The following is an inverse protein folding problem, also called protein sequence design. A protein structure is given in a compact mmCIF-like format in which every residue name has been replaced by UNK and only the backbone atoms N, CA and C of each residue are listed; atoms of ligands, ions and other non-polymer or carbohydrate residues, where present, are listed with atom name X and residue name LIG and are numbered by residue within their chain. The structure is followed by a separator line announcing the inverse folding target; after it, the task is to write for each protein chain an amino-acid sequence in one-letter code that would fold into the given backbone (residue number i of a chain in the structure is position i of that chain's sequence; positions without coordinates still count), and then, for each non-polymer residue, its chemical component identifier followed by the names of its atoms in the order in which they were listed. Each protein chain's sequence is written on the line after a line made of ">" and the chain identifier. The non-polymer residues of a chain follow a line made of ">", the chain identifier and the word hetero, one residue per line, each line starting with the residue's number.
data_IF_588718331645
#
_entry.id   IF_588718331645
#
_cell.length_a   1.000
_cell.length_b   1.000
_cell.length_c   1.000
_cell.angle_alpha   90.00
_cell.angle_beta   90.00
_cell.angle_gamma   90.00
#
_symmetry.space_group_name_H-M   'P 1'
#
loop_
_entity.id
_entity.type
_entity.pdbx_description
1 polymer ?
#
# COMPACT_ATOMS: atom_id res chain seq x y z
N UNK A 1 24.02 -7.87 -67.07
CA UNK A 1 23.23 -9.65 -67.39
C UNK A 1 22.32 -9.70 -66.17
N UNK A 2 20.87 -9.99 -66.52
CA UNK A 2 19.76 -10.32 -66.01
C UNK A 2 20.19 -11.54 -65.13
N UNK A 3 19.17 -11.31 -64.09
CA UNK A 3 18.60 -12.33 -63.08
C UNK A 3 17.69 -12.02 -62.50
N UNK A 4 15.98 -12.32 -62.94
CA UNK A 4 14.91 -12.21 -62.18
C UNK A 4 15.11 -13.78 -61.50
N UNK A 5 14.59 -13.26 -59.78
CA UNK A 5 13.24 -14.57 -59.36
C UNK A 5 12.48 -13.90 -58.64
N UNK A 6 11.66 -13.75 -58.85
CA UNK A 6 9.84 -14.28 -58.67
C UNK A 6 9.80 -14.33 -57.19
N UNK A 7 8.71 -13.74 -57.20
CA UNK A 7 7.81 -13.45 -55.74
C UNK A 7 7.10 -14.34 -55.42
N UNK A 8 7.07 -15.14 -54.24
CA UNK A 8 6.15 -16.36 -54.03
C UNK A 8 5.31 -15.64 -52.47
N UNK A 9 3.52 -15.90 -53.04
CA UNK A 9 2.69 -15.07 -52.21
C UNK A 9 2.51 -15.53 -51.00
N UNK A 10 3.05 -14.98 -49.79
CA UNK A 10 2.38 -15.79 -48.39
C UNK A 10 2.12 -14.70 -47.50
N UNK A 11 0.74 -15.40 -47.48
CA UNK A 11 -0.44 -14.19 -46.98
C UNK A 11 -0.42 -14.38 -45.52
N UNK A 12 -0.19 -13.27 -44.46
CA UNK A 12 -0.43 -13.15 -43.18
C UNK A 12 -0.89 -11.66 -42.59
N UNK A 13 -1.85 -12.08 -41.63
CA UNK A 13 -2.88 -10.98 -41.60
C UNK A 13 -2.05 -9.82 -40.73
N UNK A 14 -2.06 -8.48 -41.08
CA UNK A 14 -1.95 -7.32 -39.63
C UNK A 14 -2.77 -7.11 -39.07
N UNK A 15 -2.15 -6.97 -37.74
CA UNK A 15 -2.78 -6.84 -36.54
C UNK A 15 -2.45 -4.75 -36.45
N UNK A 16 -2.90 -4.09 -36.65
CA UNK A 16 -2.54 -2.45 -35.94
C UNK A 16 -2.22 -2.06 -34.63
N UNK A 17 -0.77 -1.68 -34.45
CA UNK A 17 -0.73 -1.55 -33.01
C UNK A 17 -1.32 -0.21 -32.38
N UNK A 18 -1.99 -0.03 -31.24
CA UNK A 18 -2.23 0.94 -29.90
C UNK A 18 -1.58 1.61 -29.91
N UNK A 19 -1.86 2.63 -30.38
CA UNK A 19 -0.82 4.26 -29.55
C UNK A 19 -0.87 4.20 -28.21
N UNK A 20 -0.63 4.65 -27.52
CA UNK A 20 -0.61 4.88 -26.04
C UNK A 20 -0.83 6.40 -25.77
N UNK A 21 -2.07 6.69 -25.08
CA UNK A 21 -1.95 8.49 -24.42
C UNK A 21 -2.33 8.37 -22.99
N UNK A 22 -1.87 9.37 -22.65
CA UNK A 22 -1.29 9.55 -20.87
C UNK A 22 -2.35 9.29 -20.09
N UNK A 23 -2.03 8.85 -18.48
CA UNK A 23 -2.77 8.75 -17.41
C UNK A 23 -2.70 10.12 -16.84
N UNK A 24 -3.30 10.56 -16.39
CA UNK A 24 -3.30 11.79 -14.87
C UNK A 24 -4.44 11.36 -13.70
N UNK A 25 -3.91 10.84 -12.57
CA UNK A 25 -4.23 11.01 -11.36
C UNK A 25 -4.52 12.10 -10.80
N UNK A 26 -5.91 12.37 -9.82
CA UNK A 26 -5.84 12.99 -8.80
C UNK A 26 -7.10 12.24 -8.15
N UNK A 27 -6.51 11.70 -6.88
CA UNK A 27 -7.03 11.98 -5.33
C UNK A 27 -7.55 13.26 -4.47
N UNK A 28 -8.35 13.23 -4.15
CA UNK A 28 -9.17 13.88 -2.84
C UNK A 28 -9.49 13.83 -2.01
N UNK A 29 -8.23 14.14 -0.89
CA UNK A 29 -9.53 13.48 0.84
C UNK A 29 -9.84 14.80 1.22
N UNK A 30 -11.03 15.08 1.83
CA UNK A 30 -11.29 15.83 3.09
C UNK A 30 -12.43 15.32 4.16
N UNK A 31 -11.76 15.39 5.17
CA UNK A 31 -12.35 15.27 6.25
C UNK A 31 -13.44 16.33 6.47
N UNK A 32 -14.86 16.14 7.01
CA UNK A 32 -15.35 17.20 7.86
C UNK A 32 -16.29 15.92 8.90
N UNK A 33 -16.16 16.18 10.20
CA UNK A 33 -17.29 15.99 11.18
C UNK A 33 -18.19 16.76 11.45
N UNK A 34 -19.44 16.74 11.26
CA UNK A 34 -20.29 17.10 12.22
C UNK A 34 -21.69 16.06 12.91
N UNK A 35 -22.49 16.31 13.89
CA UNK A 35 -23.26 15.02 14.18
C UNK A 35 -24.52 15.48 14.08
N UNK A 36 -25.45 14.86 14.64
CA UNK A 36 -27.13 14.25 14.72
C UNK A 36 -27.81 14.87 14.54
N UNK A 37 -28.83 14.64 13.53
CA UNK A 37 -30.35 13.99 13.64
C UNK A 37 -30.90 13.00 13.80
N UNK A 38 -31.49 12.63 14.49
CA UNK A 38 -32.22 11.15 14.56
C UNK A 38 -33.37 11.37 14.32
N UNK A 39 -34.24 10.44 13.48
CA UNK A 39 -35.37 9.80 12.75
C UNK A 39 -35.23 8.70 13.06
N UNK A 40 -36.25 8.35 14.33
CA UNK A 40 -36.24 6.93 14.73
C UNK A 40 -37.34 6.57 13.80
N UNK A 41 -37.13 5.77 12.51
CA UNK A 41 -38.39 4.70 12.35
C UNK A 41 -38.10 3.55 12.04
N UNK A 42 -38.56 2.94 13.03
CA UNK A 42 -38.83 1.36 13.21
C UNK A 42 -39.57 1.04 12.20
N UNK A 43 -38.60 0.40 10.71
CA UNK A 43 -39.19 -0.80 9.94
C UNK A 43 -39.15 -2.15 10.25
N UNK A 44 -40.29 -2.50 10.63
CA UNK A 44 -40.46 -3.60 11.02
C UNK A 44 -39.84 -4.78 9.99
N UNK A 45 -38.90 -5.61 9.62
CA UNK A 45 -38.31 -6.80 9.02
C UNK A 45 -39.60 -7.77 8.65
N UNK A 46 -40.25 -7.13 7.61
CA UNK A 46 -41.26 -8.17 7.14
C UNK A 46 -40.33 -9.12 5.79
N UNK A 47 -39.55 -10.32 6.27
CA UNK A 47 -39.51 -11.31 4.89
C UNK A 47 -40.94 -11.26 3.81
N UNK A 48 -40.67 -9.79 2.90
CA UNK A 48 -41.67 -10.17 1.55
C UNK A 48 -41.09 -10.86 0.59
N UNK A 49 -40.98 -12.00 0.45
CA UNK A 49 -40.60 -12.89 -0.68
C UNK A 49 -40.57 -12.17 -2.14
N UNK A 50 -39.41 -11.84 -3.19
CA UNK A 50 -39.22 -11.31 -4.00
C UNK A 50 -40.07 -12.13 -4.92
N UNK A 51 -41.02 -11.11 -5.06
CA UNK A 51 -42.21 -11.22 -6.81
C UNK A 51 -41.21 -10.44 -7.70
N UNK A 52 -41.65 -10.91 -8.94
CA UNK A 52 -41.49 -10.24 -9.77
C UNK A 52 -41.99 -8.73 -10.21
N UNK A 53 -43.14 -8.81 -9.04
CA UNK A 53 -44.40 -7.55 -9.39
C UNK A 53 -43.51 -6.46 -8.22
N UNK A 54 -43.49 -7.06 -7.21
CA UNK A 54 -42.70 -6.24 -6.06
C UNK A 54 -41.69 -5.49 -6.86
N UNK A 55 -40.54 -5.85 -7.60
CA UNK A 55 -39.24 -5.80 -8.48
C UNK A 55 -39.61 -4.48 -9.17
N UNK A 56 -41.16 -5.08 -9.90
CA UNK A 56 -40.97 -3.59 -10.74
C UNK A 56 -41.68 -2.09 -10.17
N UNK A 57 -42.57 -2.81 -9.27
CA UNK A 57 -42.91 -1.55 -8.47
C UNK A 57 -41.95 -0.73 -7.71
N UNK A 58 -41.00 -0.86 -7.11
CA UNK A 58 -39.63 -0.51 -7.03
C UNK A 58 -38.81 0.31 -8.04
N UNK A 59 -39.15 0.00 -9.17
CA UNK A 59 -37.85 0.48 -10.23
C UNK A 59 -39.17 1.72 -10.63
N UNK A 60 -40.53 1.32 -10.25
CA UNK A 60 -41.41 2.29 -10.75
C UNK A 60 -41.06 4.08 -9.98
N UNK A 61 -41.00 3.21 -8.35
CA UNK A 61 -40.72 4.22 -7.65
C UNK A 61 -39.61 4.82 -7.67
N UNK A 62 -38.71 4.37 -8.00
CA UNK A 62 -37.22 4.42 -8.23
C UNK A 62 -37.04 5.80 -9.38
N UNK A 63 -38.04 5.21 -10.77
CA UNK A 63 -38.30 6.31 -11.43
C UNK A 63 -39.47 7.72 -11.43
N UNK A 64 -39.89 7.31 -10.47
CA UNK A 64 -40.82 8.81 -9.99
C UNK A 64 -40.15 9.89 -9.31
N UNK A 65 -38.79 9.23 -8.18
CA UNK A 65 -37.99 9.80 -7.31
C UNK A 65 -36.85 10.47 -8.35
N UNK A 66 -36.70 10.11 -9.67
CA UNK A 66 -35.55 10.37 -10.46
C UNK A 66 -36.02 11.06 -11.09
N UNK A 67 -37.38 12.00 -11.78
CA UNK A 67 -38.02 12.21 -12.54
C UNK A 67 -38.64 13.79 -11.64
N UNK A 68 -38.93 13.67 -10.27
CA UNK A 68 -39.05 14.51 -9.38
C UNK A 68 -37.66 15.24 -8.91
N UNK A 69 -36.26 15.03 -8.59
CA UNK A 69 -35.57 15.01 -8.34
C UNK A 69 -34.45 16.36 -9.67
N UNK A 70 -34.73 15.59 -10.58
CA UNK A 70 -34.56 16.64 -12.14
C UNK A 70 -35.33 17.46 -12.09
N UNK A 71 -36.77 17.56 -11.80
CA UNK A 71 -37.97 18.92 -11.63
C UNK A 71 -37.00 20.00 -10.82
N UNK A 72 -36.86 18.87 -9.45
CA UNK A 72 -36.76 20.39 -8.34
C UNK A 72 -34.90 20.41 -8.83
N UNK A 73 -34.05 20.11 -9.52
CA UNK A 73 -33.36 20.62 -10.42
C UNK A 73 -33.37 21.64 -11.20
N UNK A 74 -34.50 21.46 -11.81
CA UNK A 74 -34.83 22.69 -13.00
C UNK A 74 -35.69 23.66 -12.23
N UNK A 75 -36.29 23.63 -11.17
CA UNK A 75 -36.51 24.82 -10.61
C UNK A 75 -35.65 25.63 -9.87
N UNK A 76 -34.46 24.97 -9.54
CA UNK A 76 -33.05 25.51 -8.74
C UNK A 76 -32.94 26.74 -10.00
N UNK A 77 -32.67 26.16 -10.70
CA UNK A 77 -32.17 26.55 -12.13
C UNK A 77 -32.66 27.86 -12.80
N UNK A 78 -34.36 27.98 -12.75
CA UNK A 78 -34.22 29.28 -12.94
C UNK A 78 -35.03 29.95 -12.12
N UNK A 79 -34.33 29.60 -10.41
CA UNK A 79 -34.57 30.63 -9.52
C UNK A 79 -33.32 31.46 -9.52
N UNK A 80 -32.24 31.10 -9.89
CA UNK A 80 -30.89 32.22 -9.96
C UNK A 80 -30.71 32.88 -10.85
N UNK A 81 -31.96 33.99 -11.78
CA UNK A 81 -31.34 35.25 -12.39
C UNK A 81 -33.00 35.56 -11.79
N UNK A 82 -32.99 36.38 -10.84
CA UNK A 82 -33.84 37.61 -10.46
C UNK A 82 -33.26 37.88 -9.50
N UNK A 83 -32.02 38.67 -9.08
CA UNK A 83 -31.56 39.38 -8.12
C UNK A 83 -31.92 41.15 -8.56
N UNK A 84 -33.13 42.08 -8.40
CA UNK A 84 -32.81 43.46 -8.76
C UNK A 84 -32.18 44.68 -8.28
N UNK A 85 -31.05 44.23 -9.23
CA UNK A 85 -30.12 45.45 -9.57
C UNK A 85 -30.44 46.63 -9.50
N UNK A 86 -30.54 47.99 -8.83
CA UNK A 86 -31.26 49.06 -8.52
C UNK A 86 -30.10 49.85 -8.95
N UNK A 87 -29.59 49.80 -10.29
CA UNK A 87 -28.93 50.91 -11.28
C UNK A 87 -29.15 52.35 -11.17
N UNK A 88 -28.42 52.86 -10.16
CA UNK A 88 -28.74 54.63 -9.88
C UNK A 88 -27.45 54.81 -11.11
N UNK A 89 -28.83 55.70 -12.40
CA UNK A 89 -28.03 56.40 -13.30
C UNK A 89 -26.75 57.33 -13.14
N UNK A 90 -26.03 57.41 -14.12
CA UNK A 90 -25.05 58.74 -14.21
C UNK A 90 -23.78 58.78 -13.37
N UNK A 91 -22.68 58.13 -12.81
CA UNK A 91 -21.22 58.46 -13.14
C UNK A 91 -20.25 57.51 -13.99
N UNK A 92 -19.60 58.14 -15.11
CA UNK A 92 -19.06 57.39 -15.81
C UNK A 92 -17.87 56.76 -15.19
N UNK A 93 -17.61 55.63 -14.91
CA UNK A 93 -16.94 54.73 -14.34
C UNK A 93 -15.36 54.82 -15.40
N UNK A 94 -14.88 56.48 -14.88
CA UNK A 94 -13.38 56.46 -15.57
C UNK A 94 -12.35 55.16 -14.62
N UNK A 95 -11.58 54.99 -15.95
CA UNK A 95 -10.65 53.82 -14.89
C UNK A 95 -9.41 53.97 -14.08
N UNK A 96 -9.48 53.99 -13.30
CA UNK A 96 -8.50 54.62 -12.08
C UNK A 96 -7.07 54.26 -12.87
N UNK A 97 -6.40 55.72 -12.72
CA UNK A 97 -4.55 55.61 -13.54
C UNK A 97 -3.78 54.30 -12.56
N UNK A 98 -3.08 53.93 -13.32
CA UNK A 98 -2.34 52.40 -12.89
C UNK A 98 -1.30 52.94 -12.19
N UNK A 99 -1.28 52.47 -11.03
CA UNK A 99 -0.35 52.96 -10.02
C UNK A 99 0.93 52.05 -10.43
N UNK A 100 2.38 52.85 -10.29
CA UNK A 100 3.59 51.93 -10.48
C UNK A 100 4.00 52.04 -9.40
N UNK A 101 4.07 50.66 -8.42
CA UNK A 101 4.66 50.65 -7.49
C UNK A 101 6.09 50.53 -6.96
N UNK A 102 6.71 50.97 -8.14
CA UNK A 102 8.48 50.33 -8.47
C UNK A 102 8.89 49.22 -8.01
N UNK A 103 10.26 48.97 -8.00
CA UNK A 103 10.95 47.69 -7.39
C UNK A 103 10.67 47.55 -5.80
N UNK A 104 9.44 46.42 -5.71
CA UNK A 104 9.21 45.77 -4.43
C UNK A 104 10.23 44.89 -3.60
N UNK A 105 10.78 44.66 -2.65
CA UNK A 105 11.53 43.62 -2.00
C UNK A 105 11.11 42.02 -2.70
N UNK A 106 11.75 41.43 -2.04
CA UNK A 106 11.43 40.27 -2.70
C UNK A 106 10.41 39.24 -1.53
N UNK A 107 9.25 38.99 -1.80
CA UNK A 107 8.01 37.53 -1.42
C UNK A 107 8.86 37.12 -0.48
N UNK A 108 8.33 36.90 0.98
CA UNK A 108 8.85 36.31 2.06
C UNK A 108 7.98 34.92 1.74
N UNK A 109 6.69 34.83 0.92
CA UNK A 109 6.87 33.42 1.13
C UNK A 109 6.99 33.06 -1.02
N UNK A 110 7.34 32.23 -1.27
CA UNK A 110 7.21 31.14 -2.73
C UNK A 110 5.96 30.75 -3.01
N UNK A 111 4.98 31.23 -3.76
CA UNK A 111 4.39 30.17 -3.91
C UNK A 111 4.52 29.73 -6.17
N UNK A 112 4.76 28.33 -5.59
CA UNK A 112 4.01 27.51 -6.74
C UNK A 112 3.46 28.09 -7.58
N UNK A 113 3.86 27.14 -8.91
CA UNK A 113 2.58 27.34 -10.04
C UNK A 113 1.76 26.81 -9.72
N UNK A 114 0.90 26.23 -8.57
CA UNK A 114 -0.17 25.61 -8.24
C UNK A 114 -0.83 26.02 -7.37
N UNK A 115 -1.86 25.87 -7.30
CA UNK A 115 -3.49 26.52 -6.67
C UNK A 115 -3.07 26.28 -4.77
N UNK A 116 -1.95 25.58 -4.46
CA UNK A 116 -1.87 24.68 -3.34
C UNK A 116 -0.78 25.75 -2.31
N UNK A 117 -0.97 26.96 -1.72
CA UNK A 117 -0.19 26.88 -0.35
C UNK A 117 1.21 27.56 -0.90
N UNK A 118 1.74 28.50 0.09
CA UNK A 118 3.54 28.77 -0.28
C UNK A 118 4.39 27.47 -0.09
N UNK A 119 4.90 27.14 -1.09
CA UNK A 119 6.07 25.74 -1.22
C UNK A 119 7.41 26.61 -0.80
N UNK A 120 7.91 27.36 -0.12
CA UNK A 120 9.11 27.78 0.97
C UNK A 120 8.58 29.42 1.13
N UNK A 121 9.24 29.26 2.65
CA UNK A 121 9.18 30.37 3.49
C UNK A 121 10.36 31.44 3.27
N UNK A 122 10.40 32.45 3.03
CA UNK A 122 11.77 33.22 2.88
C UNK A 122 11.96 33.45 4.53
N UNK A 123 13.07 33.41 5.13
CA UNK A 123 13.48 34.22 6.56
C UNK A 123 14.36 35.05 6.61
N UNK A 124 14.90 36.38 6.54
CA UNK A 124 15.36 37.31 5.95
C UNK A 124 16.46 36.78 6.93
N UNK A 125 16.66 36.56 7.77
CA UNK A 125 17.44 36.34 9.39
C UNK A 125 18.27 35.31 9.12
N UNK A 126 17.47 34.09 8.16
CA UNK A 126 18.86 33.08 8.20
C UNK A 126 19.07 33.02 6.53
N UNK A 127 18.74 34.49 5.85
CA UNK A 127 19.78 34.28 4.44
C UNK A 127 20.67 35.29 4.82
N UNK A 128 20.96 36.10 6.03
CA UNK A 128 21.53 36.81 6.65
C UNK A 128 22.43 36.21 7.39
N UNK A 129 22.40 35.28 8.03
CA UNK A 129 23.18 34.42 8.63
C UNK A 129 24.01 33.17 7.80
N UNK A 130 23.50 33.04 6.61
CA UNK A 130 23.61 32.14 5.60
C UNK A 130 25.32 33.29 5.08
N UNK A 131 24.53 34.10 4.37
CA UNK A 131 26.00 35.77 3.49
C UNK A 131 26.88 35.46 4.53
N UNK A 132 26.43 35.50 6.17
CA UNK A 132 27.63 36.28 7.24
C UNK A 132 28.96 35.35 7.30
N UNK A 133 28.09 33.99 7.44
CA UNK A 133 29.13 32.64 7.38
C UNK A 133 29.62 31.97 5.82
N UNK A 134 28.60 32.61 5.30
CA UNK A 134 29.68 32.22 3.47
C UNK A 134 31.00 32.81 3.52
N UNK A 135 30.99 34.15 4.07
CA UNK A 135 32.31 35.28 4.40
C UNK A 135 33.08 34.71 5.28
N UNK A 136 32.95 34.06 6.65
CA UNK A 136 34.04 33.29 7.28
C UNK A 136 34.72 32.12 6.30
N UNK A 137 35.71 32.17 5.88
CA UNK A 137 36.57 31.74 5.34
C UNK A 137 37.13 30.29 6.72
N UNK A 138 36.00 29.65 6.71
CA UNK A 138 36.63 27.91 7.94
C UNK A 138 37.34 27.65 7.08
N UNK A 139 38.18 27.14 7.78
CA UNK A 139 39.08 25.66 6.79
C UNK A 139 37.95 25.08 6.76
N UNK A 140 38.47 24.07 5.35
CA UNK A 140 37.62 23.18 4.87
C UNK A 140 38.04 21.96 6.05
N UNK A 141 36.71 21.85 6.45
CA UNK A 141 36.50 20.53 7.10
C UNK A 141 37.93 19.27 6.63
N UNK A 142 38.65 18.85 7.80
CA UNK A 142 39.79 17.79 6.86
C UNK A 142 39.54 17.25 6.58
N UNK A 143 39.61 16.39 5.48
CA UNK A 143 38.96 15.69 4.78
C UNK A 143 38.98 14.15 5.29
N UNK A 144 37.84 13.61 5.29
CA UNK A 144 37.89 11.94 6.14
C UNK A 144 38.79 10.87 6.18
N UNK A 145 39.71 10.81 7.00
CA UNK A 145 40.30 9.78 6.89
C UNK A 145 40.18 8.49 5.49
N UNK A 146 40.84 8.15 4.91
CA UNK A 146 40.76 7.05 3.77
C UNK A 146 40.37 5.68 4.55
N UNK A 147 39.04 4.80 3.97
CA UNK A 147 38.62 3.62 4.85
C UNK A 147 39.57 2.99 4.55
N UNK A 148 40.71 2.60 5.58
CA UNK A 148 41.76 1.62 5.21
C UNK A 148 40.95 0.35 5.78
N UNK A 149 41.44 -0.89 4.80
CA UNK A 149 40.88 -1.71 5.33
C UNK A 149 41.59 -2.57 6.60
N UNK A 150 41.56 -3.59 7.21
CA UNK A 150 42.27 -4.18 8.62
C UNK A 150 43.53 -4.63 7.91
N UNK A 151 44.35 -4.71 6.48
CA UNK A 151 45.62 -4.83 6.20
C UNK A 151 46.28 -3.77 5.45
N UNK A 152 45.46 -2.49 5.76
CA UNK A 152 46.18 -1.17 5.45
C UNK A 152 45.84 -0.74 3.90
N UNK A 153 45.65 -1.56 2.95
CA UNK A 153 45.33 -1.29 1.55
C UNK A 153 43.39 -0.68 1.71
N UNK A 154 44.10 0.24 0.86
CA UNK A 154 42.38 0.94 -0.03
C UNK A 154 42.10 -0.42 -0.30
N UNK A 155 40.53 -0.32 -0.38
CA UNK A 155 39.56 -1.41 -0.61
C UNK A 155 39.75 -1.62 -2.10
N UNK A 156 39.81 -2.69 -2.50
CA UNK A 156 39.40 -2.61 -3.79
C UNK A 156 37.90 -2.32 -4.31
N UNK A 157 37.68 -1.83 -5.56
CA UNK A 157 36.37 -1.40 -6.25
C UNK A 157 35.47 -2.81 -5.98
N UNK A 158 36.03 -4.24 -6.09
CA UNK A 158 35.05 -5.10 -5.94
C UNK A 158 34.99 -5.10 -4.79
N UNK A 159 36.18 -5.15 -3.64
CA UNK A 159 35.38 -4.94 -2.24
C UNK A 159 34.43 -4.39 -1.94
N UNK A 160 34.77 -3.06 -2.16
CA UNK A 160 33.63 -1.54 -2.16
C UNK A 160 32.00 -2.28 -2.30
N UNK A 161 32.09 -2.75 -3.68
CA UNK A 161 30.80 -2.98 -4.21
C UNK A 161 30.28 -4.59 -3.28
N UNK A 162 31.04 -5.66 -3.06
CA UNK A 162 31.01 -6.41 -1.74
C UNK A 162 30.37 -5.93 -0.28
N UNK A 163 30.64 -5.32 -0.15
CA UNK A 163 30.69 -4.71 1.61
C UNK A 163 29.69 -3.71 1.13
N UNK A 164 29.06 -3.61 0.69
CA UNK A 164 27.95 -2.06 -0.32
C UNK A 164 26.62 -3.41 -0.41
N UNK A 165 26.94 -4.72 -0.77
CA UNK A 165 26.18 -5.58 -1.12
C UNK A 165 25.85 -6.33 -0.03
N UNK A 166 26.15 -6.77 1.02
CA UNK A 166 25.95 -7.03 2.21
C UNK A 166 25.62 -5.82 3.11
N UNK A 167 25.02 -5.12 2.94
CA UNK A 167 24.19 -4.07 3.80
C UNK A 167 23.51 -2.99 3.39
N UNK A 168 21.96 -3.23 3.77
CA UNK A 168 20.97 -1.92 3.13
C UNK A 168 21.17 -0.52 2.65
N UNK A 169 22.28 -0.22 3.52
CA UNK A 169 23.26 1.57 3.25
C UNK A 169 22.76 2.15 4.40
N UNK A 170 23.51 3.36 4.03
CA UNK A 170 23.34 4.31 5.49
C UNK A 170 21.88 4.61 6.03
N UNK A 171 20.81 5.12 4.55
CA UNK A 171 19.50 5.48 4.62
C UNK A 171 18.93 4.66 5.30
N UNK A 172 19.53 3.31 5.59
CA UNK A 172 18.68 1.89 6.42
C UNK A 172 19.44 1.52 7.46
N UNK A 173 19.68 2.38 8.24
CA UNK A 173 20.96 2.05 9.59
C UNK A 173 22.17 0.74 9.16
N UNK A 174 22.58 0.57 8.28
CA UNK A 174 23.26 -0.39 7.68
C UNK A 174 22.76 -1.85 7.97
N UNK A 175 21.63 -2.06 7.86
CA UNK A 175 20.99 -3.46 8.32
C UNK A 175 21.60 -4.27 7.18
N UNK A 176 22.22 -5.44 8.20
CA UNK A 176 22.92 -6.69 6.91
C UNK A 176 22.29 -7.37 6.69
N UNK A 177 22.76 -8.22 5.91
CA UNK A 177 22.02 -9.00 5.25
C UNK A 177 22.54 -10.29 5.89
N UNK A 178 21.47 -11.42 5.96
CA UNK A 178 21.36 -12.41 7.03
C UNK A 178 22.52 -13.15 6.64
N UNK A 179 23.45 -14.14 6.81
CA UNK A 179 24.28 -15.07 6.29
C UNK A 179 23.98 -16.53 5.67
N UNK A 180 24.35 -16.86 4.42
CA UNK A 180 23.56 -18.00 3.71
C UNK A 180 23.44 -19.07 4.74
N UNK A 181 24.57 -19.66 5.81
CA UNK A 181 24.51 -20.30 6.94
C UNK A 181 23.19 -20.15 7.52
N UNK A 182 22.90 -19.35 7.87
CA UNK A 182 21.51 -19.24 8.74
C UNK A 182 20.85 -19.52 8.08
N UNK A 183 20.33 -19.39 6.60
CA UNK A 183 19.48 -19.42 5.83
C UNK A 183 18.18 -20.74 6.16
N UNK A 184 19.24 -21.89 6.26
CA UNK A 184 18.55 -23.27 6.56
C UNK A 184 17.44 -23.41 7.92
N UNK A 185 18.31 -22.77 9.11
CA UNK A 185 17.78 -22.46 10.40
C UNK A 185 16.53 -21.19 10.04
N UNK A 186 16.52 -20.28 9.46
CA UNK A 186 15.17 -19.64 9.02
C UNK A 186 14.49 -19.87 8.26
N UNK A 187 14.65 -20.92 7.64
CA UNK A 187 13.54 -21.34 6.22
C UNK A 187 12.18 -21.53 7.10
N UNK A 188 12.61 -22.32 8.29
CA UNK A 188 10.94 -22.87 8.80
C UNK A 188 10.21 -21.28 9.45
N UNK A 189 10.74 -20.36 9.58
CA UNK A 189 10.22 -18.92 10.20
C UNK A 189 10.10 -18.05 9.07
N UNK A 190 10.24 -18.29 8.00
CA UNK A 190 10.26 -17.34 6.46
C UNK A 190 9.24 -18.24 5.88
N UNK A 191 8.91 -19.53 5.84
CA UNK A 191 7.51 -20.11 5.10
C UNK A 191 6.85 -20.06 6.28
N UNK A 192 6.47 -19.96 7.79
CA UNK A 192 5.43 -19.56 8.13
C UNK A 192 5.04 -18.29 8.12
N UNK A 193 6.11 -17.41 8.46
CA UNK A 193 5.54 -16.34 7.83
C UNK A 193 4.64 -15.82 6.20
N UNK A 194 5.51 -16.73 5.38
CA UNK A 194 4.70 -16.27 4.39
C UNK A 194 3.14 -17.40 4.03
N UNK A 195 3.01 -18.02 5.23
CA UNK A 195 2.06 -19.09 5.38
C UNK A 195 0.81 -18.43 6.44
N UNK A 196 1.41 -16.99 7.23
CA UNK A 196 0.78 -16.81 7.83
C UNK A 196 -1.03 -16.64 7.97
N UNK A 197 -1.46 -16.57 6.70
CA UNK A 197 -2.75 -16.44 6.13
C UNK A 197 -3.67 -17.79 6.99
N UNK A 198 -2.86 -18.92 6.96
CA UNK A 198 -3.40 -20.41 6.66
C UNK A 198 -3.17 -21.02 8.28
N UNK A 199 -2.37 -19.74 8.48
CA UNK A 199 -2.27 -19.95 10.66
C UNK A 199 -3.43 -20.11 11.56
N UNK A 200 -4.40 -19.09 11.49
CA UNK A 200 -5.32 -18.53 12.27
C UNK A 200 -6.74 -17.85 11.33
N UNK A 201 -7.69 -18.95 11.08
CA UNK A 201 -8.52 -18.83 10.05
C UNK A 201 -9.30 -17.70 10.50
N UNK A 202 -9.17 -16.69 11.52
CA UNK A 202 -9.74 -15.47 12.22
C UNK A 202 -8.87 -14.38 11.94
N UNK A 203 -7.64 -14.18 11.17
CA UNK A 203 -6.90 -13.23 11.02
C UNK A 203 -6.45 -13.32 9.25
N UNK A 204 -7.17 -12.23 8.75
CA UNK A 204 -7.04 -12.44 7.32
C UNK A 204 -5.82 -10.86 7.15
N UNK A 205 -4.85 -11.64 6.06
CA UNK A 205 -3.37 -10.46 6.22
C UNK A 205 -3.42 -10.11 5.17
N UNK A 206 -2.99 -8.90 4.40
CA UNK A 206 -3.05 -8.35 3.07
C UNK A 206 -2.19 -9.19 2.49
N UNK A 207 -2.12 -9.95 1.12
CA UNK A 207 -1.29 -10.82 0.52
C UNK A 207 0.21 -9.72 -0.36
N UNK A 208 1.13 -10.08 -0.16
CA UNK A 208 2.15 -9.90 0.03
C UNK A 208 2.76 -9.95 -1.86
N UNK A 209 2.75 -9.19 -2.85
CA UNK A 209 3.49 -9.50 -4.03
C UNK A 209 4.70 -10.86 -3.98
N UNK A 210 5.45 -10.52 -2.92
CA UNK A 210 6.35 -11.43 -2.88
C UNK A 210 6.13 -13.06 -2.43
N UNK A 211 4.78 -13.08 -1.81
CA UNK A 211 4.19 -14.25 -1.20
C UNK A 211 4.58 -15.66 -1.85
N UNK A 212 4.60 -15.30 -3.13
CA UNK A 212 4.21 -16.54 -4.53
C UNK A 212 5.85 -17.04 -4.55
N UNK A 213 6.76 -16.24 -4.51
CA UNK A 213 7.96 -16.78 -4.81
C UNK A 213 9.21 -17.25 -3.18
N UNK A 214 7.99 -17.97 -2.44
CA UNK A 214 8.86 -18.69 -1.54
C UNK A 214 10.40 -17.83 -0.94
N UNK A 215 11.23 -18.46 -0.47
CA UNK A 215 12.63 -17.49 0.31
C UNK A 215 12.83 -16.53 -0.84
N UNK A 216 12.62 -16.62 -2.03
CA UNK A 216 13.07 -15.31 -3.07
C UNK A 216 11.97 -14.06 -2.96
N UNK A 217 10.62 -14.62 -2.50
CA UNK A 217 10.15 -13.39 -2.53
C UNK A 217 10.07 -12.42 -0.80
N UNK A 218 11.23 -12.87 0.03
CA UNK A 218 11.81 -12.11 0.79
C UNK A 218 12.53 -10.93 0.13
N UNK A 219 12.53 -9.45 1.25
CA UNK A 219 13.77 -8.79 0.86
C UNK A 219 14.92 -9.48 1.49
N UNK A 220 16.01 -8.72 0.43
CA UNK A 220 17.32 -9.45 0.47
C UNK A 220 17.91 -9.09 1.61
N UNK A 221 17.76 -8.07 2.45
CA UNK A 221 18.36 -7.48 3.81
C UNK A 221 17.03 -7.81 4.42
N UNK A 222 17.19 -8.63 5.67
CA UNK A 222 16.42 -8.79 6.83
C UNK A 222 17.05 -8.85 8.09
N UNK A 223 16.34 -8.30 9.33
CA UNK A 223 17.05 -8.80 10.94
C UNK A 223 15.74 -9.55 11.26
N UNK A 224 16.46 -10.43 12.18
CA UNK A 224 15.30 -11.27 13.36
C UNK A 224 15.67 -10.34 14.63
N UNK A 225 14.27 -9.73 15.14
CA UNK A 225 14.55 -8.84 16.47
C UNK A 225 13.83 -9.41 17.35
N UNK A 226 13.76 -9.66 18.69
CA UNK A 226 12.84 -9.74 19.81
C UNK A 226 12.48 -8.71 20.13
N UNK A 227 11.45 -8.90 20.85
CA UNK A 227 10.55 -7.78 20.95
C UNK A 227 10.61 -7.46 22.27
N UNK A 228 11.05 -6.45 22.99
CA UNK A 228 11.21 -5.97 24.65
C UNK A 228 10.11 -5.63 25.17
N UNK A 229 9.99 -5.93 26.36
CA UNK A 229 8.81 -5.93 27.27
C UNK A 229 8.56 -4.59 27.95
N UNK A 230 7.58 -4.21 27.50
CA UNK A 230 7.38 -2.63 28.06
C UNK A 230 7.30 -2.92 29.29
N UNK A 231 7.75 -1.09 30.23
CA UNK A 231 8.11 -1.50 31.51
C UNK A 231 6.37 -0.92 32.11
N UNK A 232 5.20 -1.80 31.98
CA UNK A 232 4.13 -1.05 32.76
C UNK A 232 4.21 -1.40 34.13
N UNK A 233 3.54 -0.53 34.94
CA UNK A 233 3.52 -0.29 36.42
C UNK A 233 3.21 -1.38 36.89
N UNK A 234 2.39 -2.77 36.45
CA UNK A 234 2.28 -3.83 36.64
C UNK A 234 2.61 -4.85 35.71
N UNK A 235 4.03 -5.54 36.12
CA UNK A 235 4.56 -6.29 35.58
C UNK A 235 4.03 -7.80 35.06
N UNK A 236 2.43 -7.58 34.71
CA UNK A 236 1.99 -8.81 35.06
C UNK A 236 2.18 -9.13 33.03
N UNK A 237 1.84 -10.42 33.35
CA UNK A 237 1.49 -11.33 31.82
C UNK A 237 0.56 -10.90 31.39
N UNK A 238 0.80 -9.71 30.27
CA UNK A 238 -0.13 -9.04 29.58
C UNK A 238 -0.08 -9.12 28.26
N UNK A 239 -0.62 -8.91 26.89
CA UNK A 239 -1.03 -9.14 25.60
C UNK A 239 0.35 -9.23 25.16
N UNK A 240 0.80 -8.18 25.36
CA UNK A 240 2.01 -7.18 25.14
C UNK A 240 3.42 -7.49 25.71
N UNK A 241 3.21 -8.15 27.12
CA UNK A 241 4.58 -9.11 27.36
C UNK A 241 3.91 -10.43 27.92
N UNK A 242 4.69 -11.26 27.59
CA UNK A 242 4.72 -12.65 27.11
C UNK A 242 5.65 -12.89 28.70
N UNK A 243 5.04 -13.95 29.21
CA UNK A 243 6.17 -14.70 30.74
C UNK A 243 6.78 -15.41 30.53
N UNK A 244 7.76 -15.39 31.25
CA UNK A 244 9.34 -16.27 30.71
C UNK A 244 9.55 -17.36 30.21
N UNK A 245 8.28 -18.49 30.68
CA UNK A 245 7.95 -19.51 30.26
C UNK A 245 7.41 -19.94 28.88
N UNK A 246 6.80 -18.65 28.39
CA UNK A 246 6.05 -18.57 27.12
C UNK A 246 7.36 -18.24 25.91
N UNK A 247 8.04 -17.46 26.37
CA UNK A 247 8.70 -17.17 25.36
C UNK A 247 10.04 -18.09 24.67
N UNK A 248 10.21 -18.01 23.83
CA UNK A 248 10.73 -19.52 23.16
C UNK A 248 11.97 -18.41 22.19
N UNK A 249 13.05 -19.50 21.28
CA UNK A 249 14.19 -18.89 20.75
C UNK A 249 13.61 -18.81 19.43
N UNK A 250 12.36 -18.89 18.93
CA UNK A 250 11.84 -19.22 17.67
C UNK A 250 10.55 -18.90 17.12
N UNK A 251 9.50 -17.77 17.19
CA UNK A 251 8.31 -17.59 16.90
C UNK A 251 7.71 -18.90 16.30
N UNK A 252 8.41 -19.60 15.63
CA UNK A 252 7.45 -21.18 15.31
C UNK A 252 7.22 -21.94 16.53
N UNK A 253 8.64 -22.16 17.33
CA UNK A 253 8.43 -22.74 18.46
C UNK A 253 7.02 -22.41 19.90
N UNK A 254 6.97 -20.96 19.04
CA UNK A 254 5.86 -20.29 20.33
C UNK A 254 4.51 -20.67 19.63
N UNK A 255 4.20 -20.67 18.63
CA UNK A 255 3.67 -21.18 17.94
C UNK A 255 3.21 -22.93 17.58
N UNK A 256 4.15 -23.44 17.80
CA UNK A 256 3.49 -24.89 18.01
C UNK A 256 3.59 -24.90 19.55
N UNK A 257 3.92 -24.45 20.67
CA UNK A 257 3.10 -24.59 22.17
C UNK A 257 2.19 -24.20 21.82
N UNK A 258 1.77 -23.13 21.16
CA UNK A 258 -0.10 -22.77 21.24
C UNK A 258 -1.16 -24.24 20.99
N UNK A 259 -2.18 -24.55 22.01
CA UNK A 259 -2.52 -25.25 22.24
C UNK A 259 -4.02 -24.91 21.29
N UNK A 260 -4.75 -23.95 20.61
CA UNK A 260 -5.11 -23.42 19.98
C UNK A 260 -4.68 -23.73 18.62
N UNK A 261 -3.63 -23.14 17.95
CA UNK A 261 -3.07 -23.60 16.88
C UNK A 261 -3.03 -25.02 16.72
N UNK A 262 -2.59 -25.66 17.42
CA UNK A 262 -2.35 -27.07 17.51
C UNK A 262 -3.44 -27.65 16.95
N UNK A 263 -4.43 -27.85 17.59
CA UNK A 263 -6.19 -28.40 17.91
C UNK A 263 -6.45 -28.16 16.55
N UNK A 264 -6.58 -26.61 16.15
CA UNK A 264 -6.85 -26.28 14.82
C UNK A 264 -5.94 -27.31 13.11
N UNK A 265 -4.82 -26.69 13.10
CA UNK A 265 -3.86 -27.75 12.54
C UNK A 265 -4.26 -29.38 12.23
N UNK A 266 -4.36 -30.04 13.54
CA UNK A 266 -4.29 -31.03 13.48
C UNK A 266 -5.85 -31.02 12.82
N UNK A 267 -7.04 -31.42 13.01
CA UNK A 267 -8.30 -31.11 12.36
C UNK A 267 -8.57 -30.90 11.05
N UNK A 268 -7.61 -29.63 10.20
CA UNK A 268 -7.68 -29.21 9.08
C UNK A 268 -6.64 -30.54 7.96
N UNK A 269 -5.82 -30.51 9.16
CA UNK A 269 -4.77 -31.81 8.62
C UNK A 269 -5.36 -33.45 8.48
N UNK A 270 -5.93 -33.34 8.99
CA UNK A 270 -7.35 -34.63 9.31
C UNK A 270 -8.30 -34.72 8.03
N UNK A 271 -9.05 -33.55 8.13
CA UNK A 271 -10.12 -33.72 7.15
C UNK A 271 -9.44 -33.16 5.82
N UNK A 272 -8.03 -32.47 4.97
CA UNK A 272 -7.14 -32.47 4.08
C UNK A 272 -7.14 -34.28 3.64
N UNK A 273 -6.44 -34.46 4.67
CA UNK A 273 -5.87 -36.27 4.66
C UNK A 273 -7.65 -37.10 4.28
N UNK A 274 -8.68 -36.87 5.47
CA UNK A 274 -9.66 -37.44 4.50
C UNK A 274 -9.68 -37.44 3.29
N UNK A 275 -10.07 -36.23 2.92
CA UNK A 275 -10.42 -36.18 1.54
C UNK A 275 -9.61 -36.26 0.33
N UNK A 276 -7.94 -36.47 0.53
CA UNK A 276 -7.01 -36.86 -0.70
C UNK A 276 -7.24 -38.11 -0.67
N UNK A 277 -6.99 -38.88 0.73
CA UNK A 277 -7.22 -40.40 0.84
C UNK A 277 -8.80 -40.91 0.23
N UNK A 278 -9.94 -40.09 0.03
CA UNK A 278 -11.30 -40.77 -0.51
C UNK A 278 -11.08 -40.53 -1.62
N UNK A 279 -10.28 -39.47 -2.54
CA UNK A 279 -10.05 -39.42 -3.99
C UNK A 279 -8.08 -40.25 -4.39
N UNK A 280 -8.13 -41.14 -3.31
CA UNK A 280 -6.64 -41.66 -3.72
C UNK A 280 -6.01 -43.22 -3.65
N UNK A 281 -4.95 -42.96 -4.10
CA UNK A 281 -4.99 -44.86 -4.82
C UNK A 281 -5.94 -45.65 -3.85
N UNK A 282 -5.62 -45.04 -2.96
CA UNK A 282 -6.13 -46.42 -1.52
C UNK A 282 -7.47 -47.02 -1.56
N UNK A 283 -8.56 -46.05 -2.47
CA UNK A 283 -9.81 -46.13 -2.29
C UNK A 283 -10.03 -47.35 -3.85
N UNK A 284 -8.94 -47.02 -4.54
CA UNK A 284 -8.93 -48.38 -5.71
C UNK A 284 -8.82 -49.00 -4.83
N UNK A 285 -7.17 -49.11 -4.55
CA UNK A 285 -7.04 -50.54 -3.79
C UNK A 285 -7.89 -51.82 -2.94
N UNK A 286 -9.16 -50.78 -1.87
CA UNK A 286 -9.91 -51.14 -1.61
C UNK A 286 -10.80 -51.56 -1.94
N UNK A 287 -11.43 -50.48 -3.15
CA UNK A 287 -12.73 -51.50 -4.03
C UNK A 287 -11.87 -52.85 -4.81
N UNK A 288 -10.42 -52.53 -5.37
CA UNK A 288 -10.41 -53.96 -5.61
C UNK A 288 -10.15 -55.26 -4.69
N UNK A 289 -9.45 -55.25 -3.62
CA UNK A 289 -9.42 -56.03 -2.35
C UNK A 289 -11.12 -56.53 -2.17
N UNK A 290 -12.29 -55.80 -2.28
CA UNK A 290 -13.28 -55.97 -1.81
C UNK A 290 -14.05 -57.09 -3.55
N UNK A 291 -13.37 -56.86 -4.24
CA UNK A 291 -13.32 -58.09 -5.81
C UNK A 291 -12.53 -59.04 -5.53
N UNK A 292 -11.78 -59.25 -4.87
CA UNK A 292 -11.22 -60.64 -4.73
C UNK A 292 -11.55 -61.64 -3.91
N UNK A 293 -11.55 -62.96 -5.22
CA UNK A 293 -12.78 -63.82 -4.44
C UNK A 293 -11.79 -64.13 -2.99
N UNK A 294 -12.33 -64.52 -1.82
CA UNK A 294 -11.82 -65.24 -0.51
C UNK A 294 -11.98 -66.62 -0.83
N UNK A 295 -11.05 -67.26 -1.26
CA UNK A 295 -11.01 -68.59 -1.61
C UNK A 295 -9.80 -69.15 -0.45
#
# INVERSE_FOLDING_TARGET
>A
MSSTKVIDKGKSKAIPKIVQSALHDSSTSTSDSDSDSSSDSSDSEKDKDITPEYLKSLIETARQNAIEKERQMQISKDGAMEEDIIKVDDTKDRPLPPLNPGTLPAPYFEFGEGRFGPVSIRDPDIERAIAMTSSILAPAPPAPPPELTKSGKPPTKKEIKAMKNKTAGPSWYDLPAPSEADLPRLYREVEALRLRNQLDPKRFYKKDEGEGKGIKGLPKHFAIGTILPSSTPFGTASTDNLPRSQRKRTFVDELVDDAEAKRYAKKKFDELQSVRGAKGRATLHKKNALRKPKW
#
